data_IF_561727487530
#
_entry.id   IF_561727487530
#
_cell.length_a   1.000
_cell.length_b   1.000
_cell.length_c   1.000
_cell.angle_alpha   90.00
_cell.angle_beta   90.00
_cell.angle_gamma   90.00
#
_symmetry.space_group_name_H-M   'P 1'
#
loop_
_entity.id
_entity.type
_entity.pdbx_description
1 polymer ?
#
# COMPACT_ATOMS: atom_id res chain seq x y z
N UNK A 1 79.88 -54.35 24.78
CA UNK A 1 79.79 -53.91 24.06
C UNK A 1 78.35 -53.84 23.92
N UNK A 2 77.70 -52.36 24.44
CA UNK A 2 76.26 -52.33 24.75
C UNK A 2 75.65 -52.07 23.19
N UNK A 3 74.47 -52.37 22.82
CA UNK A 3 73.48 -51.89 21.10
C UNK A 3 73.37 -50.55 21.18
N UNK A 4 73.39 -49.91 19.90
CA UNK A 4 73.42 -48.70 19.32
C UNK A 4 71.77 -48.06 19.45
N UNK A 5 71.15 -47.30 20.11
CA UNK A 5 69.83 -46.99 20.07
C UNK A 5 69.72 -45.90 19.09
N UNK A 6 68.56 -46.23 18.45
CA UNK A 6 68.41 -44.65 17.10
C UNK A 6 67.20 -43.91 17.78
N UNK A 7 67.27 -42.66 17.36
CA UNK A 7 66.48 -42.26 17.85
C UNK A 7 65.29 -41.77 17.18
N UNK A 8 64.15 -42.03 17.46
CA UNK A 8 62.56 -41.99 16.75
C UNK A 8 62.06 -40.57 16.50
N UNK A 9 62.14 -40.53 15.48
CA UNK A 9 61.49 -39.25 14.64
C UNK A 9 59.95 -38.92 15.15
N UNK A 10 59.73 -37.89 16.17
CA UNK A 10 58.43 -37.52 16.03
C UNK A 10 58.13 -37.35 14.98
N UNK A 11 56.81 -37.61 14.32
CA UNK A 11 55.62 -37.14 13.53
C UNK A 11 55.21 -35.74 14.36
N UNK A 12 55.29 -34.37 13.60
CA UNK A 12 54.16 -33.60 14.05
C UNK A 12 52.83 -33.98 13.46
N UNK A 13 51.99 -33.10 14.03
CA UNK A 13 50.52 -33.37 13.90
C UNK A 13 50.21 -32.70 12.25
N UNK A 14 49.53 -32.74 11.28
CA UNK A 14 49.26 -32.07 10.26
C UNK A 14 48.39 -31.00 10.88
N UNK A 15 48.25 -30.18 10.94
CA UNK A 15 46.69 -28.98 11.12
C UNK A 15 45.97 -28.88 9.79
N UNK A 16 45.10 -29.64 10.10
CA UNK A 16 44.19 -29.40 8.70
C UNK A 16 43.23 -28.58 9.29
N UNK A 17 43.41 -27.19 8.27
CA UNK A 17 43.06 -25.84 8.58
C UNK A 17 41.40 -26.28 7.76
N UNK A 18 40.29 -26.04 8.43
CA UNK A 18 38.69 -26.49 7.53
C UNK A 18 38.68 -25.35 7.27
N UNK A 19 38.97 -24.40 5.60
CA UNK A 19 38.01 -23.73 5.45
C UNK A 19 36.70 -23.31 5.40
N UNK A 20 35.92 -23.32 6.45
CA UNK A 20 34.36 -22.76 6.45
C UNK A 20 34.01 -21.58 5.73
N UNK A 21 33.66 -21.98 3.97
CA UNK A 21 33.12 -21.58 2.99
C UNK A 21 31.62 -21.06 4.00
N UNK A 22 31.53 -19.79 4.21
CA UNK A 22 30.30 -19.28 4.31
C UNK A 22 29.48 -19.00 3.77
N UNK A 23 28.72 -19.54 2.80
CA UNK A 23 28.10 -19.77 1.70
C UNK A 23 27.15 -18.46 2.20
N UNK A 24 27.09 -17.14 1.63
CA UNK A 24 26.12 -16.19 2.16
C UNK A 24 24.88 -16.32 1.05
N UNK A 25 24.17 -17.26 1.35
CA UNK A 25 23.20 -17.24 0.88
C UNK A 25 22.28 -15.92 0.47
N UNK A 26 22.52 -15.32 -0.77
CA UNK A 26 22.09 -14.19 -1.34
C UNK A 26 20.52 -14.64 -1.22
N UNK A 27 19.76 -14.06 -0.29
CA UNK A 27 18.00 -13.77 -0.37
C UNK A 27 18.19 -12.76 -1.86
N UNK A 28 17.71 -13.22 -2.69
CA UNK A 28 16.87 -12.80 -4.15
C UNK A 28 15.99 -12.52 -3.16
N UNK A 29 14.96 -11.08 -3.24
CA UNK A 29 13.81 -10.84 -2.90
C UNK A 29 12.77 -11.79 -3.93
N UNK A 30 11.52 -12.18 -3.13
CA UNK A 30 11.01 -13.37 -4.38
C UNK A 30 10.09 -12.63 -4.80
N UNK A 31 10.22 -12.69 -6.33
CA UNK A 31 9.47 -12.46 -7.42
C UNK A 31 8.17 -11.92 -7.38
N UNK A 32 7.51 -11.94 -6.52
CA UNK A 32 6.26 -11.33 -6.05
C UNK A 32 6.76 -9.56 -5.51
N UNK A 33 7.59 -9.62 -4.61
CA UNK A 33 7.83 -8.76 -4.08
C UNK A 33 8.35 -7.74 -5.02
N UNK A 34 9.25 -7.93 -6.19
CA UNK A 34 9.87 -6.71 -6.92
C UNK A 34 8.61 -6.65 -8.24
N UNK A 35 7.53 -6.94 -8.05
CA UNK A 35 6.71 -6.84 -9.09
C UNK A 35 5.50 -5.33 -9.07
N UNK A 36 5.14 -5.10 -7.51
CA UNK A 36 4.70 -3.94 -6.88
C UNK A 36 5.48 -2.77 -6.61
N UNK A 37 4.91 -1.67 -7.52
CA UNK A 37 5.59 -0.37 -6.90
C UNK A 37 4.69 0.57 -6.97
N UNK A 38 5.06 1.70 -6.05
CA UNK A 38 4.29 2.86 -5.95
C UNK A 38 4.14 3.37 -7.53
N UNK A 39 2.98 3.89 -7.56
CA UNK A 39 2.95 4.56 -8.77
C UNK A 39 1.86 6.10 -8.31
N UNK A 40 2.33 6.44 -7.34
CA UNK A 40 2.37 7.66 -6.96
C UNK A 40 3.18 8.37 -5.87
N UNK A 41 4.17 9.12 -6.04
CA UNK A 41 4.51 9.74 -5.23
C UNK A 41 4.29 10.55 -4.38
N UNK A 42 4.59 10.94 -2.88
CA UNK A 42 4.21 11.79 -1.98
C UNK A 42 3.77 13.28 -1.94
N UNK A 43 4.43 13.88 -3.80
CA UNK A 43 3.91 14.58 -4.15
C UNK A 43 2.69 14.89 -4.98
N UNK A 44 2.60 13.84 -5.87
CA UNK A 44 1.44 13.54 -6.34
C UNK A 44 0.35 13.16 -5.61
N UNK A 45 0.33 12.58 -4.22
CA UNK A 45 -0.50 12.05 -3.25
C UNK A 45 -0.75 13.43 -2.87
N UNK A 46 0.01 14.21 -1.97
CA UNK A 46 -0.29 15.78 -1.73
C UNK A 46 -1.44 16.61 -2.74
N UNK A 47 -1.10 16.58 -4.16
CA UNK A 47 -1.93 17.16 -4.77
C UNK A 47 -3.10 16.48 -5.02
N UNK A 48 -3.31 15.24 -5.26
CA UNK A 48 -5.00 14.70 -5.28
C UNK A 48 -5.70 14.95 -4.01
N UNK A 49 -4.88 15.30 -2.54
CA UNK A 49 -5.46 15.48 -1.56
C UNK A 49 -6.02 17.50 -2.09
N UNK A 50 -5.54 17.74 -2.68
CA UNK A 50 -5.62 19.44 -2.97
C UNK A 50 -6.62 19.01 -3.75
N UNK A 51 -6.48 18.30 -4.72
CA UNK A 51 -7.59 18.31 -6.15
C UNK A 51 -9.13 17.73 -5.04
N UNK A 52 -9.09 16.89 -4.60
CA UNK A 52 -10.44 16.32 -3.30
C UNK A 52 -10.85 17.49 -2.75
N UNK A 53 -10.07 18.69 -2.47
CA UNK A 53 -10.66 19.23 -1.21
C UNK A 53 -10.80 20.35 -2.33
N UNK A 54 -10.74 20.89 -3.58
CA UNK A 54 -10.98 21.86 -4.33
C UNK A 54 -12.65 21.64 -4.56
N UNK A 55 -12.50 20.42 -4.93
CA UNK A 55 -13.94 19.59 -5.21
C UNK A 55 -15.03 20.30 -4.32
N UNK A 56 -14.51 19.32 -2.76
CA UNK A 56 -15.80 19.47 -2.38
C UNK A 56 -15.98 20.83 -1.73
N UNK A 57 -14.98 21.93 -1.79
CA UNK A 57 -15.56 23.60 -1.62
C UNK A 57 -16.41 23.46 -2.63
N UNK A 58 -16.50 23.42 -4.27
CA UNK A 58 -17.86 23.61 -5.07
C UNK A 58 -19.31 22.97 -4.17
N UNK A 59 -20.04 24.25 -4.36
CA UNK A 59 -21.44 23.98 -3.89
C UNK A 59 -22.45 23.04 -5.09
N UNK A 60 -21.81 22.80 -6.04
CA UNK A 60 -22.69 22.42 -7.44
C UNK A 60 -21.48 21.41 -7.87
N UNK A 61 -21.06 20.32 -7.22
CA UNK A 61 -20.51 19.19 -7.61
C UNK A 61 -21.23 18.40 -8.25
N UNK A 62 -20.62 17.51 -9.47
CA UNK A 62 -21.64 17.06 -9.89
C UNK A 62 -22.65 15.41 -9.44
N UNK A 63 -23.02 15.58 -8.13
CA UNK A 63 -22.91 14.31 -7.37
C UNK A 63 -23.40 14.46 -6.37
N UNK A 64 -23.66 15.56 -6.06
CA UNK A 64 -24.14 16.16 -4.73
C UNK A 64 -26.23 16.57 -4.97
N UNK A 65 -26.67 15.86 -4.08
CA UNK A 65 -27.90 16.21 -3.82
C UNK A 65 -28.06 17.63 -2.82
N UNK A 66 -27.30 17.59 -2.44
CA UNK A 66 -27.19 18.89 -1.12
C UNK A 66 -26.64 19.64 -1.79
N UNK A 67 -26.76 20.74 -2.54
CA UNK A 67 -26.05 21.87 -2.68
C UNK A 67 -25.16 23.10 -2.06
N UNK A 68 -23.88 21.87 -1.34
CA UNK A 68 -23.37 22.71 -0.14
C UNK A 68 -21.94 22.60 -0.07
N UNK A 69 -21.04 23.48 0.00
CA UNK A 69 -19.45 23.44 0.17
C UNK A 69 -19.50 22.12 1.35
N UNK A 70 -18.53 21.52 1.21
CA UNK A 70 -17.96 20.71 2.60
C UNK A 70 -16.84 20.78 2.70
N UNK A 71 -16.55 20.64 4.17
CA UNK A 71 -15.30 20.85 4.76
C UNK A 71 -14.25 19.83 4.26
N UNK A 72 -12.98 20.28 4.47
CA UNK A 72 -11.93 20.03 3.76
C UNK A 72 -11.59 18.58 4.12
N UNK A 73 -11.13 17.53 3.65
CA UNK A 73 -9.83 16.14 4.03
C UNK A 73 -8.63 16.51 4.70
N UNK A 74 -8.44 16.48 5.63
CA UNK A 74 -6.62 16.04 6.08
C UNK A 74 -6.25 14.60 5.72
N UNK A 75 -5.00 14.67 5.51
CA UNK A 75 -4.20 13.39 5.32
C UNK A 75 -4.10 12.60 6.29
N UNK A 76 -4.53 11.39 6.09
CA UNK A 76 -4.53 10.66 7.40
C UNK A 76 -3.44 9.43 6.94
N UNK A 77 -2.53 9.03 7.88
CA UNK A 77 -1.21 8.43 7.44
C UNK A 77 -1.90 6.76 7.70
N UNK A 78 -2.50 6.56 8.36
CA UNK A 78 -3.41 4.92 8.97
C UNK A 78 -4.29 4.68 7.62
N UNK A 79 -4.95 5.71 7.25
CA UNK A 79 -5.92 5.47 6.21
C UNK A 79 -4.97 4.92 5.00
N UNK A 80 -4.01 6.15 4.50
CA UNK A 80 -2.99 5.97 3.51
C UNK A 80 -2.47 4.32 3.59
N UNK A 81 -1.87 3.74 4.91
CA UNK A 81 -1.20 2.62 5.05
C UNK A 81 -2.27 1.64 4.51
N UNK A 82 -4.15 1.98 4.85
CA UNK A 82 -4.79 0.73 5.02
C UNK A 82 -5.15 0.92 3.48
N UNK A 83 -4.98 2.24 2.81
CA UNK A 83 -5.42 2.09 1.53
C UNK A 83 -4.40 1.33 0.20
N UNK A 84 -2.69 1.63 0.48
CA UNK A 84 -1.80 1.02 0.50
C UNK A 84 -1.92 -0.62 0.42
N UNK A 85 -1.91 -1.21 1.74
CA UNK A 85 -2.42 -2.48 1.63
C UNK A 85 -3.42 -3.16 0.25
N UNK A 86 -4.48 -2.35 0.69
CA UNK A 86 -6.06 -2.98 -0.56
C UNK A 86 -4.76 -2.48 -2.05
N UNK A 87 -4.66 -1.82 -2.28
CA UNK A 87 -3.74 -0.93 -3.66
C UNK A 87 -3.20 -2.36 -4.01
N UNK A 88 -1.91 -3.25 -3.33
CA UNK A 88 -1.22 -4.16 -3.46
C UNK A 88 -1.98 -5.37 -3.53
N UNK A 89 -3.29 -5.72 -2.48
CA UNK A 89 -3.66 -7.22 -2.79
C UNK A 89 -4.37 -6.84 -4.05
N UNK A 90 -5.22 -5.69 -4.35
CA UNK A 90 -6.26 -5.56 -5.89
C UNK A 90 -4.69 -5.71 -6.66
N UNK A 91 -3.71 -5.14 -6.90
CA UNK A 91 -2.51 -5.71 -7.98
C UNK A 91 -2.05 -7.38 -7.90
N UNK A 92 -1.97 -7.46 -7.07
CA UNK A 92 -1.17 -9.32 -6.28
C UNK A 92 -2.65 -9.70 -6.85
N UNK A 93 -4.18 -9.81 -7.17
CA UNK A 93 -4.79 -10.26 -7.69
C UNK A 93 -5.50 -10.28 -8.68
N UNK A 94 -4.96 -8.77 -9.91
CA UNK A 94 -5.68 -8.53 -10.68
C UNK A 94 -6.64 -7.80 -10.94
N UNK A 95 -8.02 -7.28 -9.92
CA UNK A 95 -8.47 -7.42 -9.92
C UNK A 95 -9.93 -6.24 -8.67
N UNK A 96 -10.64 -5.84 -8.75
CA UNK A 96 -11.14 -4.91 -8.11
C UNK A 96 -12.30 -5.51 -7.34
N UNK A 97 -12.02 -5.25 -5.68
CA UNK A 97 -13.14 -5.73 -4.62
C UNK A 97 -12.69 -4.77 -3.42
N UNK A 98 -13.68 -4.59 -3.40
CA UNK A 98 -14.26 -4.16 -1.57
C UNK A 98 -13.60 -4.72 -0.46
N UNK A 99 -13.31 -6.41 -1.01
CA UNK A 99 -13.06 -7.23 0.33
C UNK A 99 -11.36 -7.68 -0.41
N UNK A 100 -10.50 -7.61 1.02
CA UNK A 100 -9.24 -8.53 0.36
C UNK A 100 -9.04 -9.72 0.24
N UNK A 101 -7.78 -10.31 0.26
CA UNK A 101 -7.40 -11.66 -0.02
C UNK A 101 -8.22 -12.84 0.92
N UNK A 102 -8.03 -11.80 2.27
CA UNK A 102 -8.51 -12.36 3.94
C UNK A 102 -9.65 -12.12 4.24
N UNK A 103 -10.52 -12.09 2.88
CA UNK A 103 -11.94 -11.48 3.52
C UNK A 103 -12.21 -10.16 4.31
N UNK A 104 -11.55 -9.98 4.60
CA UNK A 104 -11.73 -8.43 5.15
C UNK A 104 -12.48 -7.22 4.88
N UNK A 105 -13.29 -6.23 5.15
CA UNK A 105 -13.85 -5.45 4.34
C UNK A 105 -13.25 -4.43 4.78
N UNK A 106 -13.92 -3.47 4.68
CA UNK A 106 -12.77 -1.95 4.99
C UNK A 106 -12.96 -1.36 6.51
N UNK A 107 -14.33 -1.45 6.86
CA UNK A 107 -13.63 -0.80 8.57
C UNK A 107 -12.89 -2.45 9.19
N UNK A 108 -12.69 -3.60 8.91
CA UNK A 108 -11.50 -3.90 9.66
C UNK A 108 -10.23 -3.90 9.67
N UNK A 109 -10.21 -3.52 7.73
CA UNK A 109 -8.80 -3.31 7.21
C UNK A 109 -8.02 -1.91 7.50
N UNK A 110 -9.07 -0.72 7.68
CA UNK A 110 -8.37 0.54 8.77
C UNK A 110 -8.21 0.16 10.32
N UNK A 111 -9.52 -0.54 10.83
CA UNK A 111 -8.88 -0.48 12.19
C UNK A 111 -7.53 -1.52 12.37
N UNK A 112 -7.02 -2.77 11.52
CA UNK A 112 -5.77 -3.03 11.12
C UNK A 112 -4.44 -2.27 11.03
N UNK A 113 -4.92 -1.03 10.32
CA UNK A 113 -3.92 -0.23 10.60
C UNK A 113 -4.09 1.22 11.12
N UNK A 114 -4.76 0.72 12.32
CA UNK A 114 -4.90 1.62 13.90
C UNK A 114 -5.81 3.09 13.56
N UNK A 115 -7.01 2.96 12.37
CA UNK A 115 -7.56 4.23 11.73
C UNK A 115 -9.34 3.38 12.90
N UNK A 116 -9.81 4.14 14.13
CA UNK A 116 -11.05 4.05 14.80
C UNK A 116 -11.71 4.91 13.49
N UNK A 117 -12.62 4.66 13.09
CA UNK A 117 -13.95 5.13 12.62
C UNK A 117 -15.24 5.27 12.62
N UNK A 118 -15.98 6.16 12.65
CA UNK A 118 -17.46 6.18 13.09
C UNK A 118 -17.89 6.04 11.53
N UNK A 119 -17.36 6.63 10.60
CA UNK A 119 -18.02 6.01 9.31
C UNK A 119 -16.90 6.01 8.05
N UNK A 120 -16.36 5.23 7.50
CA UNK A 120 -15.97 5.03 6.74
C UNK A 120 -16.11 4.73 5.18
N UNK A 121 -15.62 5.48 4.16
CA UNK A 121 -15.65 5.30 2.33
C UNK A 121 -14.94 5.04 1.85
N UNK A 122 -14.94 3.98 0.68
CA UNK A 122 -13.58 3.37 -0.09
C UNK A 122 -14.13 3.73 -1.48
N UNK A 123 -13.44 4.45 -2.22
CA UNK A 123 -13.03 4.22 -3.75
C UNK A 123 -12.01 3.62 -4.66
N UNK A 124 -12.57 3.05 -4.98
CA UNK A 124 -11.59 2.12 -5.76
C UNK A 124 -11.49 2.63 -7.54
N UNK A 125 -10.42 2.31 -8.04
CA UNK A 125 -10.07 2.43 -9.71
C UNK A 125 -8.76 1.75 -10.07
N UNK A 126 -9.04 1.25 -11.29
CA UNK A 126 -7.79 0.40 -12.25
C UNK A 126 -8.23 1.09 -13.65
N UNK A 127 -6.48 0.96 -14.05
CA UNK A 127 -5.93 1.23 -15.47
C UNK A 127 -5.78 2.77 -15.57
N UNK A 128 -6.59 3.72 -14.87
CA UNK A 128 -6.29 5.16 -14.99
C UNK A 128 -4.41 5.42 -15.09
N UNK A 129 -3.95 5.94 -15.58
CA UNK A 129 -2.58 6.43 -15.33
C UNK A 129 -2.40 7.78 -14.64
N UNK A 130 -2.71 8.61 -14.19
CA UNK A 130 -3.11 9.55 -13.29
C UNK A 130 -4.17 9.88 -12.26
N UNK A 131 -3.75 10.62 -11.13
CA UNK A 131 -4.91 10.99 -10.76
C UNK A 131 -6.62 11.60 -11.04
N UNK A 132 -6.01 12.59 -12.05
CA UNK A 132 -7.12 13.24 -12.25
C UNK A 132 -8.28 12.36 -13.12
N UNK A 133 -7.70 11.95 -14.35
CA UNK A 133 -7.93 10.36 -14.97
C UNK A 133 -9.07 9.46 -13.71
N UNK A 134 -8.30 9.46 -12.74
CA UNK A 134 -8.73 8.66 -11.54
C UNK A 134 -10.21 8.87 -10.94
N UNK A 135 -10.05 10.71 -10.60
CA UNK A 135 -11.11 11.82 -10.25
C UNK A 135 -12.05 11.67 -10.75
N UNK A 136 -11.71 11.92 -12.35
CA UNK A 136 -12.75 11.79 -13.22
C UNK A 136 -13.79 10.56 -13.43
N UNK A 137 -13.22 9.19 -13.33
CA UNK A 137 -13.89 8.22 -13.17
C UNK A 137 -14.62 8.02 -11.80
N UNK A 138 -14.31 8.39 -10.65
CA UNK A 138 -14.55 8.70 -9.61
C UNK A 138 -15.95 9.45 -9.76
N UNK A 139 -15.68 10.58 -9.99
CA UNK A 139 -17.11 11.56 -10.46
C UNK A 139 -18.17 11.02 -11.03
N UNK A 140 -17.56 10.50 -12.10
CA UNK A 140 -18.82 10.07 -13.10
C UNK A 140 -19.62 8.35 -12.78
N UNK A 141 -19.14 8.51 -11.34
CA UNK A 141 -19.74 6.73 -10.45
C UNK A 141 -20.35 8.25 -9.30
N UNK A 142 -21.70 7.78 -9.55
CA UNK A 142 -22.73 8.16 -8.52
C UNK A 142 -22.44 8.25 -6.86
N UNK A 143 -21.85 6.40 -6.73
CA UNK A 143 -21.73 6.19 -5.29
C UNK A 143 -20.05 6.27 -4.90
N UNK A 144 -19.41 6.51 -6.24
CA UNK A 144 -17.91 6.86 -5.83
C UNK A 144 -17.93 8.61 -5.35
N UNK A 145 -18.66 9.57 -6.53
CA UNK A 145 -19.06 11.29 -6.06
C UNK A 145 -19.48 11.28 -4.87
N UNK A 146 -20.70 10.69 -3.93
CA UNK A 146 -21.31 10.43 -3.16
C UNK A 146 -20.30 10.50 -1.73
N UNK A 147 -18.94 9.60 -1.73
CA UNK A 147 -18.10 9.40 -0.71
C UNK A 147 -17.44 10.47 -0.69
N UNK A 148 -16.87 10.59 -2.13
CA UNK A 148 -16.29 12.27 -1.59
C UNK A 148 -16.59 12.86 -1.82
N UNK A 149 -17.89 13.31 -1.30
CA UNK A 149 -18.70 14.61 -1.25
C UNK A 149 -19.30 14.66 0.30
N UNK A 150 -18.98 13.22 0.91
CA UNK A 150 -19.88 12.92 2.42
C UNK A 150 -19.37 13.67 3.13
N UNK A 151 -20.42 14.34 3.88
CA UNK A 151 -20.27 15.58 5.03
C UNK A 151 -19.90 15.16 6.20
N UNK A 152 -20.16 14.07 6.49
CA UNK A 152 -19.07 13.75 8.04
C UNK A 152 -17.68 13.40 7.57
N UNK A 153 -17.36 13.15 6.36
CA UNK A 153 -15.54 12.49 6.41
C UNK A 153 -15.19 13.62 6.69
N UNK A 154 -13.35 13.42 7.39
CA UNK A 154 -12.78 14.70 7.60
C UNK A 154 -11.34 14.25 7.59
N UNK A 155 -11.14 12.96 6.72
CA UNK A 155 -10.22 12.05 7.08
C UNK A 155 -10.16 11.37 5.66
N UNK A 156 -8.59 11.40 5.53
CA UNK A 156 -8.29 10.35 3.72
C UNK A 156 -6.63 10.16 3.58
N UNK A 157 -6.80 8.88 3.43
CA UNK A 157 -5.47 8.30 2.84
C UNK A 157 -5.66 7.71 1.46
N UNK A 158 -4.65 7.76 0.20
CA UNK A 158 -4.66 7.90 -0.61
C UNK A 158 -3.41 6.60 -0.94
N UNK A 159 -3.32 5.67 -2.06
CA UNK A 159 -2.31 4.71 -2.73
C UNK A 159 -2.88 4.57 -4.30
N UNK A 160 -1.83 4.52 -5.03
CA UNK A 160 -1.91 3.82 -6.25
C UNK A 160 -0.45 2.83 -6.20
N UNK A 161 -0.61 1.40 -6.60
CA UNK A 161 0.27 0.59 -6.63
C UNK A 161 0.19 0.15 -8.01
N UNK A 162 1.02 -0.15 -8.41
CA UNK A 162 1.60 -0.49 -10.02
C UNK A 162 1.66 -1.93 -10.30
N UNK A 163 1.52 -2.29 -10.68
CA UNK A 163 1.94 -4.33 -11.56
C UNK A 163 2.00 -4.61 -12.78
N UNK A 164 2.94 -4.06 -12.95
CA UNK A 164 3.41 -4.28 -14.93
C UNK A 164 2.85 -5.95 -15.68
N UNK A 165 2.18 -5.99 -16.27
CA UNK A 165 1.96 -7.19 -16.99
C UNK A 165 0.26 -7.71 -16.16
N UNK A 166 -0.17 -6.37 -15.69
CA UNK A 166 -1.74 -7.29 -15.09
C UNK A 166 -2.33 -6.92 -15.75
N UNK A 167 -3.72 -7.24 -15.78
CA UNK A 167 -4.41 -6.59 -16.78
C UNK A 167 -4.95 -4.96 -16.76
N UNK A 168 -4.74 -4.28 -14.95
CA UNK A 168 -4.86 -2.70 -15.05
C UNK A 168 -3.64 -2.17 -15.29
N UNK A 169 -2.46 -2.38 -14.81
CA UNK A 169 -1.39 -2.24 -14.42
C UNK A 169 -1.10 -1.10 -13.08
N UNK A 170 -2.47 -0.28 -13.06
CA UNK A 170 -2.06 0.69 -11.71
C UNK A 170 -3.87 0.29 -11.40
N UNK A 171 -3.62 0.46 -9.61
CA UNK A 171 -4.32 0.57 -8.69
C UNK A 171 -4.75 1.29 -8.12
N UNK A 172 -5.70 2.22 -8.11
CA UNK A 172 -5.92 2.95 -6.95
C UNK A 172 -6.83 3.30 -6.14
N UNK A 173 -6.88 3.66 -4.78
CA UNK A 173 -7.01 3.66 -3.39
C UNK A 173 -7.33 5.32 -2.71
N UNK A 174 -8.80 5.37 -2.52
CA UNK A 174 -8.92 6.01 -1.74
C UNK A 174 -9.68 5.47 -0.28
N UNK A 175 -9.08 5.83 1.08
CA UNK A 175 -9.97 5.74 1.77
C UNK A 175 -10.52 6.98 2.27
N UNK A 176 -11.29 7.19 2.51
CA UNK A 176 -12.21 8.35 3.68
C UNK A 176 -12.60 8.35 4.99
N UNK A 177 -12.61 8.94 6.05
CA UNK A 177 -13.17 8.27 7.02
C UNK A 177 -13.48 9.55 8.13
N UNK A 178 -14.58 9.35 8.63
CA UNK A 178 -14.88 10.29 10.01
C UNK A 178 -15.08 9.63 11.23
N UNK A 179 -13.59 10.52 12.18
CA UNK A 179 -12.74 9.83 13.52
C UNK A 179 -13.85 9.20 14.19
N UNK A 180 -14.02 8.31 14.94
CA UNK A 180 -14.57 7.89 15.90
C UNK A 180 -14.51 9.09 17.32
N UNK A 181 -15.14 9.33 17.90
CA UNK A 181 -15.13 10.44 18.85
C UNK A 181 -14.63 9.61 20.06
N UNK A 182 -13.41 10.46 20.72
CA UNK A 182 -12.49 9.96 22.11
C UNK A 182 -13.70 10.01 23.04
#
# INVERSE_FOLDING_TARGET
>A
MPPHQFPRLRRAPVAVLGVILFAAGLFSPTRADSELEPCADPVVLQHAVQRLNELRLQADAPCVTIHAAQAPLAWESRLATSAHAQAADLALRDLLSHVDSRQLGLGARMRSAGYAAAGAGENLAAGQTNFDDTLQAWLASPAHCANLMRPDFRDVGLACVQRRGSRYERFWVAHLGAPARR
#
